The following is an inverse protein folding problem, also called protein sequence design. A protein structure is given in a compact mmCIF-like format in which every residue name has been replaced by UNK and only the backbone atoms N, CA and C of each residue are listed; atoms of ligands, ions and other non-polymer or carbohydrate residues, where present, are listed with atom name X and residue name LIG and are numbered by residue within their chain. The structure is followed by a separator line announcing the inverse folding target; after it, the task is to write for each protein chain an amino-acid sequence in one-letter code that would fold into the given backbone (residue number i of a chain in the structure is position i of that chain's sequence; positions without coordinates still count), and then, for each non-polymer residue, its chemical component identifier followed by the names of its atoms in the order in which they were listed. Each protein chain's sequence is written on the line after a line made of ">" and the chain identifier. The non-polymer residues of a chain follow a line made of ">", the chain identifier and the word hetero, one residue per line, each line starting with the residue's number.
data_IF_263674356799
#
_entry.id   IF_263674356799
#
_cell.length_a   1.000
_cell.length_b   1.000
_cell.length_c   1.000
_cell.angle_alpha   90.00
_cell.angle_beta   90.00
_cell.angle_gamma   90.00
#
_symmetry.space_group_name_H-M   'P 1'
#
loop_
_entity.id
_entity.type
_entity.pdbx_description
1 polymer ?
#
# COMPACT_ATOMS: atom_id res chain seq x y z
N UNK A 1 7.65 0.21 -21.81
CA UNK A 1 8.62 0.53 -20.67
C UNK A 1 8.28 0.21 -19.31
N UNK A 2 8.87 -0.89 -18.61
CA UNK A 2 8.34 -0.92 -17.23
C UNK A 2 9.49 0.02 -16.22
N UNK A 3 9.09 1.05 -15.45
CA UNK A 3 9.81 2.58 -15.05
C UNK A 3 11.12 1.56 -13.52
N UNK A 4 10.43 0.49 -13.25
CA UNK A 4 11.13 0.31 -12.35
C UNK A 4 11.48 -1.44 -12.13
N UNK A 5 11.57 -2.15 -13.46
CA UNK A 5 11.85 -2.98 -13.46
C UNK A 5 11.57 -4.41 -12.57
N UNK A 6 9.91 -4.42 -11.89
CA UNK A 6 9.42 -5.29 -11.12
C UNK A 6 8.72 -6.06 -12.22
N UNK A 7 8.79 -7.52 -11.52
CA UNK A 7 8.18 -8.27 -12.82
C UNK A 7 6.56 -8.34 -12.87
N UNK A 8 5.80 -7.97 -12.07
CA UNK A 8 4.51 -7.35 -11.86
C UNK A 8 3.58 -8.30 -11.51
N UNK A 9 4.06 -9.62 -11.25
CA UNK A 9 3.48 -10.74 -10.39
C UNK A 9 2.81 -10.80 -9.42
N UNK A 10 3.20 -9.98 -8.38
CA UNK A 10 3.06 -9.64 -6.79
C UNK A 10 2.06 -8.77 -6.96
N UNK A 11 0.96 -9.19 -5.69
CA UNK A 11 0.05 -8.39 -5.29
C UNK A 11 0.48 -6.59 -4.96
N UNK A 12 -0.52 -5.75 -5.01
CA UNK A 12 -0.58 -4.12 -5.24
C UNK A 12 -1.65 -4.09 -5.11
N UNK A 13 -1.60 -2.59 -4.71
CA UNK A 13 -3.08 -1.71 -4.22
C UNK A 13 -2.81 -0.76 -4.55
N UNK A 14 -3.74 0.85 -5.06
CA UNK A 14 -3.81 2.28 -5.01
C UNK A 14 -4.59 2.71 -3.64
N UNK A 15 -3.98 3.75 -3.10
CA UNK A 15 -4.71 4.11 -1.97
C UNK A 15 -5.48 5.73 -2.34
N UNK A 16 -6.42 6.34 -2.19
CA UNK A 16 -5.95 7.40 -2.16
C UNK A 16 -6.14 8.31 -1.10
N UNK A 17 -5.58 9.38 -0.70
CA UNK A 17 -4.99 10.35 0.50
C UNK A 17 -5.20 11.69 0.48
N UNK A 18 -5.01 12.15 1.73
CA UNK A 18 -5.28 13.04 2.04
C UNK A 18 -4.12 14.04 1.66
N UNK A 19 -3.43 15.22 1.81
CA UNK A 19 -2.65 16.32 1.51
C UNK A 19 -1.31 15.78 2.69
N UNK A 20 -1.43 15.23 3.70
CA UNK A 20 -0.66 14.33 4.50
C UNK A 20 0.16 13.43 4.40
N UNK A 21 -0.77 12.49 3.11
CA UNK A 21 -0.35 11.46 2.74
C UNK A 21 -0.58 10.32 3.66
N UNK A 22 -1.82 10.59 4.40
CA UNK A 22 -2.75 9.41 5.10
C UNK A 22 -3.10 8.85 4.19
N UNK A 23 -3.55 7.56 4.24
CA UNK A 23 -3.96 6.59 3.45
C UNK A 23 -6.03 6.77 3.94
N UNK A 24 -7.07 6.64 2.95
CA UNK A 24 -8.03 6.79 2.66
C UNK A 24 -8.84 5.23 2.21
N UNK A 25 -9.06 5.53 0.67
CA UNK A 25 -9.80 4.38 -0.10
C UNK A 25 -9.09 3.42 -0.50
N UNK A 26 -9.16 2.28 -0.42
CA UNK A 26 -8.57 1.43 -1.68
C UNK A 26 -8.70 0.89 -2.62
N UNK A 27 -7.97 1.16 -3.61
CA UNK A 27 -8.40 0.39 -5.38
C UNK A 27 -7.32 -0.81 -5.23
N UNK A 28 -8.17 -2.15 -4.60
CA UNK A 28 -7.21 -3.10 -5.49
C UNK A 28 -7.22 -4.04 -6.36
N UNK A 29 -6.17 -4.63 -6.59
CA UNK A 29 -5.77 -5.40 -7.90
C UNK A 29 -6.52 -6.45 -8.27
N UNK A 30 -7.09 -7.23 -7.15
CA UNK A 30 -8.17 -8.13 -6.95
C UNK A 30 -9.14 -8.32 -5.84
N UNK A 31 -10.32 -8.50 -6.24
CA UNK A 31 -11.24 -8.68 -5.22
C UNK A 31 -10.59 -10.12 -4.15
N UNK A 32 -10.36 -9.91 -2.76
CA UNK A 32 -10.22 -10.61 -1.97
C UNK A 32 -10.92 -10.74 -0.93
N UNK A 33 -12.62 -10.22 -0.61
CA UNK A 33 -13.09 -9.82 0.01
C UNK A 33 -14.22 -11.17 -0.14
N UNK A 34 -14.45 -12.03 1.21
CA UNK A 34 -14.99 -12.89 1.04
C UNK A 34 -16.69 -12.48 1.86
N UNK A 35 -16.92 -11.57 2.00
CA UNK A 35 -18.28 -10.90 2.45
C UNK A 35 -18.57 -9.87 1.80
N UNK A 36 -18.64 -9.41 0.29
CA UNK A 36 -19.24 -8.60 -0.48
C UNK A 36 -19.10 -7.31 -0.01
N UNK A 37 -18.18 -6.90 0.53
CA UNK A 37 -17.68 -5.48 0.48
C UNK A 37 -17.35 -4.84 -0.50
N UNK A 38 -17.96 -3.68 -1.14
CA UNK A 38 -17.57 -3.28 -2.50
C UNK A 38 -16.22 -2.48 -2.42
N UNK A 39 -15.35 -3.54 -2.98
CA UNK A 39 -14.36 -3.38 -2.99
C UNK A 39 -14.05 -2.47 -4.51
N UNK A 40 -13.50 -1.12 -4.99
CA UNK A 40 -12.88 -0.64 -5.86
C UNK A 40 -11.84 -1.39 -6.40
N UNK A 41 -11.95 -1.90 -7.57
CA UNK A 41 -11.36 -2.54 -8.10
C UNK A 41 -10.22 -1.68 -9.64
N UNK A 42 -8.92 -1.60 -9.73
CA UNK A 42 -7.71 -0.95 -10.22
C UNK A 42 -8.43 -1.16 -11.88
N UNK A 43 -8.83 -2.54 -12.32
CA UNK A 43 -9.64 -2.66 -13.64
C UNK A 43 -10.49 -1.89 -13.85
N UNK A 44 -11.28 -1.37 -13.02
CA UNK A 44 -12.53 -0.70 -13.22
C UNK A 44 -12.06 0.65 -13.38
N UNK A 45 -11.09 1.16 -12.55
CA UNK A 45 -11.08 2.59 -12.27
C UNK A 45 -10.43 3.28 -13.37
N UNK A 46 -10.72 4.69 -13.88
CA UNK A 46 -9.87 5.31 -14.38
C UNK A 46 -9.48 6.32 -13.22
N UNK A 47 -7.97 6.64 -14.42
CA UNK A 47 -7.34 7.39 -13.23
C UNK A 47 -7.83 8.82 -13.11
N UNK A 48 -8.34 9.29 -13.94
CA UNK A 48 -9.32 10.55 -14.27
C UNK A 48 -10.31 10.79 -12.93
N UNK A 49 -10.70 9.43 -12.55
CA UNK A 49 -11.80 9.13 -11.40
C UNK A 49 -11.49 9.56 -10.23
N UNK A 50 -10.46 9.43 -10.57
CA UNK A 50 -9.19 9.54 -8.68
C UNK A 50 -8.42 10.71 -8.62
N UNK A 51 -7.77 10.82 -10.09
CA UNK A 51 -6.56 11.65 -9.66
C UNK A 51 -7.22 12.89 -10.25
N UNK A 52 -7.59 14.03 -9.77
CA UNK A 52 -7.88 15.44 -10.10
C UNK A 52 -6.98 16.44 -9.27
N UNK A 53 -7.39 17.46 -9.94
CA UNK A 53 -6.55 19.02 -9.08
C UNK A 53 -7.22 19.25 -8.01
N UNK A 54 -8.01 18.99 -7.55
CA UNK A 54 -8.39 18.66 -6.19
C UNK A 54 -7.78 17.91 -5.23
N UNK A 55 -7.57 16.40 -5.72
CA UNK A 55 -7.22 15.04 -5.25
C UNK A 55 -5.82 14.65 -5.97
N UNK A 56 -4.89 15.23 -5.78
CA UNK A 56 -3.73 15.15 -6.61
C UNK A 56 -2.73 14.11 -6.57
N UNK A 57 -2.60 13.54 -5.23
CA UNK A 57 -2.42 12.42 -4.74
C UNK A 57 -2.46 11.08 -3.98
N UNK A 58 -2.14 10.10 -4.77
CA UNK A 58 -1.96 8.75 -4.51
C UNK A 58 -1.25 7.53 -4.13
N UNK A 59 -1.08 6.86 -2.94
CA UNK A 59 -0.35 5.91 -2.81
C UNK A 59 -0.52 4.56 -3.27
N UNK A 60 1.07 4.10 -4.22
CA UNK A 60 0.94 2.47 -4.62
C UNK A 60 1.60 1.60 -4.15
N UNK A 61 0.99 0.86 -3.34
CA UNK A 61 2.15 -0.20 -2.19
C UNK A 61 1.67 -1.66 -3.77
N UNK A 62 2.95 -2.06 -3.75
CA UNK A 62 3.70 -3.55 -4.40
C UNK A 62 4.02 -4.08 -3.52
N UNK A 63 3.79 -4.95 -3.64
CA UNK A 63 4.44 -6.09 -3.00
C UNK A 63 3.89 -6.29 -1.57
N UNK A 64 3.27 -6.78 -0.49
CA UNK A 64 2.63 -6.31 0.70
C UNK A 64 3.27 -7.35 1.89
N UNK A 65 4.56 -8.28 0.79
CA UNK A 65 5.27 -8.41 2.03
C UNK A 65 6.86 -7.60 1.87
N UNK A 66 7.40 -6.94 0.67
CA UNK A 66 8.21 -6.09 0.70
C UNK A 66 7.83 -5.04 1.87
N UNK A 67 6.08 -4.11 1.22
CA UNK A 67 5.92 -3.17 0.97
C UNK A 67 6.60 -1.73 0.31
N UNK A 68 6.74 -2.15 -0.81
CA UNK A 68 7.17 -1.03 -1.68
C UNK A 68 6.46 -0.22 -1.46
N UNK A 69 6.51 1.16 -1.46
CA UNK A 69 5.40 2.37 -1.32
C UNK A 69 5.87 3.42 -2.39
N UNK A 70 5.07 3.86 -3.21
CA UNK A 70 5.51 4.88 -3.82
C UNK A 70 4.59 6.24 -4.20
N UNK A 71 4.96 7.32 -3.63
CA UNK A 71 3.91 8.59 -3.52
C UNK A 71 3.87 8.95 -4.68
N UNK A 72 2.94 9.10 -5.43
CA UNK A 72 2.07 9.24 -6.73
C UNK A 72 1.54 10.52 -6.91
N UNK A 73 2.13 11.91 -7.84
CA UNK A 73 1.28 13.31 -7.44
C UNK A 73 1.12 13.65 -9.22
N UNK A 74 0.10 14.32 -8.92
CA UNK A 74 -0.22 14.42 -10.45
C UNK A 74 0.05 15.65 -10.74
N UNK A 75 1.11 15.99 -11.11
CA UNK A 75 1.73 16.69 -11.80
C UNK A 75 1.00 18.09 -12.55
N UNK A 76 0.33 17.63 -14.03
CA UNK A 76 -0.63 18.43 -14.84
C UNK A 76 -1.33 17.43 -15.27
N UNK A 77 -2.64 18.76 -16.19
CA UNK A 77 -3.42 17.70 -16.99
C UNK A 77 -3.48 18.39 -18.23
N UNK A 78 -2.54 17.74 -19.43
CA UNK A 78 -3.04 18.75 -21.01
C UNK A 78 -3.19 17.69 -21.60
N UNK A 79 -3.45 18.30 -22.90
CA UNK A 79 -4.10 17.93 -23.96
C UNK A 79 -3.09 16.61 -24.82
N UNK A 80 -3.45 16.05 -25.24
CA UNK A 80 -2.56 14.60 -26.03
C UNK A 80 -2.00 15.19 -27.29
N UNK A 81 -0.47 15.15 -27.11
CA UNK A 81 0.39 15.82 -28.10
C UNK A 81 0.24 15.04 -29.91
N UNK A 82 0.24 15.39 -30.48
CA UNK A 82 0.10 14.23 -31.48
C UNK A 82 1.51 14.13 -32.19
N UNK A 83 1.29 12.92 -32.34
CA UNK A 83 2.80 11.82 -32.88
C UNK A 83 3.76 11.83 -31.38
N UNK A 84 3.49 11.95 -30.27
CA UNK A 84 3.71 11.47 -29.07
C UNK A 84 3.38 10.12 -28.58
N UNK A 85 4.35 9.12 -28.26
CA UNK A 85 4.12 7.41 -27.71
C UNK A 85 3.97 8.00 -26.39
N UNK A 86 3.07 7.32 -25.56
CA UNK A 86 2.77 7.44 -24.33
C UNK A 86 2.68 5.65 -23.29
N UNK A 87 3.10 5.46 -21.98
CA UNK A 87 3.38 6.14 -21.82
C UNK A 87 4.78 6.54 -21.76
N UNK A 88 5.72 7.61 -21.52
CA UNK A 88 6.46 8.03 -21.83
C UNK A 88 7.30 8.79 -20.62
N UNK A 89 8.91 8.26 -19.94
CA UNK A 89 9.53 8.56 -19.36
C UNK A 89 10.05 10.38 -19.32
N UNK A 90 9.50 11.39 -18.74
CA UNK A 90 10.24 12.68 -19.00
C UNK A 90 11.57 12.52 -17.97
N UNK A 91 11.82 12.43 -17.13
CA UNK A 91 12.66 12.26 -16.27
C UNK A 91 12.60 11.55 -14.78
N UNK A 92 14.33 11.03 -14.55
CA UNK A 92 14.12 10.18 -13.70
C UNK A 92 15.35 10.62 -12.95
N UNK A 93 15.79 10.52 -11.64
CA UNK A 93 16.48 10.70 -10.31
C UNK A 93 16.46 9.46 -9.61
N UNK A 94 17.57 9.31 -8.98
CA UNK A 94 17.98 7.91 -8.19
C UNK A 94 18.07 6.99 -8.67
N UNK A 95 18.76 5.95 -7.81
CA UNK A 95 18.13 4.18 -8.15
C UNK A 95 17.80 3.81 -7.52
N UNK A 96 16.54 3.02 -7.95
CA UNK A 96 15.96 1.85 -6.85
C UNK A 96 17.00 1.30 -5.89
N UNK A 97 16.80 0.76 -4.61
CA UNK A 97 18.15 -0.08 -3.53
C UNK A 97 17.17 -1.10 -3.82
N UNK A 98 19.09 -2.48 -4.32
CA UNK A 98 18.48 -3.72 -4.54
C UNK A 98 17.60 -4.55 -3.81
N UNK A 99 17.48 -3.80 -1.98
CA UNK A 99 16.25 -4.52 -1.30
C UNK A 99 15.40 -3.81 -0.75
N UNK A 100 14.20 -3.91 -0.15
CA UNK A 100 13.31 -2.87 0.63
C UNK A 100 13.65 -2.69 1.67
N UNK A 101 13.34 -1.00 1.79
CA UNK A 101 13.89 -0.20 3.21
C UNK A 101 13.14 -0.80 4.18
N UNK A 102 14.39 -0.62 5.49
CA UNK A 102 13.91 -1.33 6.93
C UNK A 102 12.28 -0.67 7.24
N UNK A 103 11.70 -1.97 7.80
CA UNK A 103 9.78 -1.68 8.32
C UNK A 103 10.22 -1.07 9.45
N UNK A 104 9.82 0.35 10.21
CA UNK A 104 10.00 0.65 11.09
C UNK A 104 8.46 0.44 11.75
N UNK A 105 8.50 -0.25 12.84
CA UNK A 105 7.01 -0.19 13.51
C UNK A 105 7.76 1.04 14.17
N UNK A 106 6.55 2.06 14.53
CA UNK A 106 6.83 3.15 15.27
C UNK A 106 4.95 3.10 15.40
N UNK A 107 5.19 2.30 16.57
CA UNK A 107 3.28 2.14 17.42
C UNK A 107 3.23 3.92 18.54
N UNK A 108 2.01 4.10 18.01
CA UNK A 108 2.06 5.54 19.08
C UNK A 108 1.64 4.73 19.93
N UNK A 109 2.62 4.88 21.20
CA UNK A 109 2.44 4.40 23.04
C UNK A 109 1.17 4.91 23.27
N UNK A 110 -0.31 4.96 23.05
CA UNK A 110 -1.12 4.89 23.92
C UNK A 110 -0.99 4.53 25.56
N UNK A 111 -0.27 5.66 25.76
CA UNK A 111 0.34 5.60 27.47
C UNK A 111 -1.49 5.63 28.30
N UNK A 112 -2.46 4.68 27.84
CA UNK A 112 -3.88 4.32 28.68
C UNK A 112 -3.38 2.89 29.17
N UNK A 113 -2.72 3.37 30.29
CA UNK A 113 -2.64 2.48 31.38
C UNK A 113 -2.98 0.86 31.50
N UNK A 114 -1.77 0.25 30.43
CA UNK A 114 -2.34 -1.06 30.80
C UNK A 114 -1.60 -1.71 32.15
N UNK A 115 -2.75 -1.38 32.94
CA UNK A 115 -2.91 -2.17 34.27
C UNK A 115 -3.33 -3.49 34.06
N UNK A 116 -3.13 -4.10 33.23
CA UNK A 116 -4.20 -5.31 33.00
C UNK A 116 -3.85 -6.55 32.09
N UNK A 117 -2.91 -6.27 31.28
CA UNK A 117 -2.08 -7.24 30.60
C UNK A 117 -1.01 -8.27 31.32
N UNK A 118 -0.66 -8.09 31.95
CA UNK A 118 0.64 -8.37 32.70
C UNK A 118 -0.27 -10.02 33.28
N UNK A 119 -1.45 -9.90 34.01
CA UNK A 119 -2.44 -10.57 34.51
C UNK A 119 -3.23 -12.06 33.64
N UNK A 120 -2.96 -11.64 31.77
CA UNK A 120 -3.29 -12.81 31.19
C UNK A 120 -2.14 -13.49 30.69
N UNK A 121 -0.86 -12.84 30.88
CA UNK A 121 0.58 -13.84 30.59
C UNK A 121 0.67 -15.18 31.53
N UNK A 122 0.60 -14.85 32.49
CA UNK A 122 0.81 -16.13 33.73
C UNK A 122 0.27 -16.99 33.40
N UNK A 123 -0.92 -17.07 32.56
CA UNK A 123 -1.11 -18.48 32.41
C UNK A 123 -0.65 -19.47 30.83
N UNK A 124 -0.03 -18.21 30.29
CA UNK A 124 0.41 -19.31 29.32
C UNK A 124 1.64 -20.22 29.20
N UNK A 125 2.41 -19.92 30.51
CA UNK A 125 3.70 -21.18 30.83
C UNK A 125 3.76 -22.11 31.45
N UNK A 126 1.91 -22.38 31.92
CA UNK A 126 1.88 -23.84 32.00
C UNK A 126 1.00 -25.24 31.18
N UNK A 127 1.36 -24.07 29.90
CA UNK A 127 0.51 -24.64 28.83
C UNK A 127 1.67 -25.98 28.20
N UNK A 128 2.19 -27.07 28.80
CA UNK A 128 2.63 -28.30 28.52
C UNK A 128 2.96 -28.65 27.32
N UNK A 129 3.35 -28.36 26.41
CA UNK A 129 3.59 -28.34 24.60
C UNK A 129 3.66 -30.00 24.18
N UNK A 130 3.20 -30.70 25.19
CA UNK A 130 3.91 -32.36 25.35
C UNK A 130 2.83 -33.04 25.37
N UNK A 131 1.31 -33.23 25.42
CA UNK A 131 0.35 -34.16 25.57
C UNK A 131 -0.91 -33.88 24.66
N UNK A 132 -0.44 -33.59 23.22
CA UNK A 132 -2.00 -33.82 22.49
C UNK A 132 -1.47 -34.02 20.55
N UNK A 133 -0.50 -34.44 20.13
CA UNK A 133 -0.73 -35.10 18.77
C UNK A 133 0.10 -36.34 19.47
N UNK A 134 -1.53 -37.38 19.46
CA UNK A 134 -1.86 -38.93 19.32
C UNK A 134 -2.26 -39.36 18.08
#
# INVERSE_FOLDING_TARGET
>A
TQAFGFGGGEMASFYTCDEEWNQDEEIALFDMSENGSDIRLMNETTLDDVLTEQTPKMIYVYDFFSMWTFFVELADIIEKEDGRVYPNLLFSFGELPDSPPEKKFEAESNNDEDEGLDDYLDGYDDMDFDENWN
#
